data_IF_163067512493
#
_entry.id   IF_163067512493
#
_cell.length_a   1.000
_cell.length_b   1.000
_cell.length_c   1.000
_cell.angle_alpha   90.00
_cell.angle_beta   90.00
_cell.angle_gamma   90.00
#
_symmetry.space_group_name_H-M   'P 1'
#
loop_
_entity.id
_entity.type
_entity.pdbx_description
1 polymer ?
#
# COMPACT_ATOMS: atom_id res chain seq x y z
N UNK A 1 8.11 -15.07 -3.55
CA UNK A 1 8.79 -13.34 -3.93
C UNK A 1 7.70 -13.04 -3.29
N UNK A 2 8.15 -11.46 -2.48
CA UNK A 2 7.27 -11.17 -1.91
C UNK A 2 6.90 -9.44 -2.72
N UNK A 3 7.15 -9.64 -3.85
CA UNK A 3 6.75 -8.50 -4.93
C UNK A 3 5.73 -8.58 -5.75
N UNK A 4 5.50 -7.83 -6.17
CA UNK A 4 3.92 -7.35 -7.15
C UNK A 4 4.47 -6.67 -8.21
N UNK A 5 4.23 -6.23 -9.63
CA UNK A 5 4.66 -5.63 -10.73
C UNK A 5 3.03 -4.74 -10.78
N UNK A 6 3.06 -3.25 -11.17
CA UNK A 6 2.15 -2.75 -11.53
C UNK A 6 0.69 -3.67 -12.65
N UNK A 7 1.76 -4.56 -13.69
CA UNK A 7 0.69 -5.43 -14.25
C UNK A 7 -0.31 -5.83 -13.98
N UNK A 8 0.59 -6.87 -12.66
CA UNK A 8 -0.51 -7.94 -12.04
C UNK A 8 -1.30 -6.93 -11.01
N UNK A 9 -0.75 -6.10 -10.42
CA UNK A 9 -1.53 -5.36 -9.39
C UNK A 9 -3.14 -4.42 -10.24
N UNK A 10 -3.08 -3.82 -11.05
CA UNK A 10 -3.59 -3.04 -11.90
C UNK A 10 -4.92 -4.03 -11.90
N UNK A 11 -4.52 -4.79 -12.47
CA UNK A 11 -5.77 -5.97 -13.05
C UNK A 11 -6.64 -6.76 -12.35
N UNK A 12 -5.71 -6.66 -10.67
CA UNK A 12 -6.53 -7.37 -9.67
C UNK A 12 -7.15 -6.30 -8.39
N UNK A 13 -7.58 -5.12 -8.94
CA UNK A 13 -7.85 -3.60 -7.93
C UNK A 13 -8.93 -4.27 -7.79
N UNK A 14 -9.90 -3.88 -6.63
CA UNK A 14 -10.77 -4.66 -6.41
C UNK A 14 -10.64 -5.94 -5.57
N UNK A 15 -9.96 -6.74 -5.84
CA UNK A 15 -10.05 -8.46 -5.46
C UNK A 15 -8.82 -8.65 -4.49
N UNK A 16 -7.83 -7.16 -4.65
CA UNK A 16 -6.47 -8.13 -3.34
C UNK A 16 -6.70 -6.92 -2.59
N UNK A 17 -6.68 -6.57 -1.28
CA UNK A 17 -6.44 -5.78 -0.42
C UNK A 17 -5.08 -5.52 -0.44
N UNK A 18 -5.61 -3.89 -0.71
CA UNK A 18 -3.85 -2.75 -1.10
C UNK A 18 -4.22 -1.55 0.29
N UNK A 19 -2.87 -1.89 0.70
CA UNK A 19 -2.65 -0.59 1.94
C UNK A 19 -1.30 0.32 1.67
N UNK A 20 -2.06 1.47 1.57
CA UNK A 20 -0.71 2.88 1.70
C UNK A 20 -0.35 3.30 2.97
N UNK A 21 0.51 2.84 3.46
CA UNK A 21 1.92 2.86 4.41
C UNK A 21 2.22 3.95 4.49
N UNK A 22 2.40 5.36 3.76
CA UNK A 22 2.48 6.28 3.55
C UNK A 22 1.99 7.46 4.57
N UNK A 23 2.25 8.85 4.77
CA UNK A 23 1.10 9.84 5.53
C UNK A 23 0.48 9.84 5.20
N UNK A 24 -0.73 10.49 5.97
CA UNK A 24 -2.09 10.75 5.60
C UNK A 24 -2.03 11.56 4.76
N UNK A 25 -1.47 13.09 4.95
CA UNK A 25 -1.29 13.83 3.79
C UNK A 25 -0.83 13.51 2.57
N UNK A 26 0.28 12.55 1.98
CA UNK A 26 0.00 11.77 0.98
C UNK A 26 -0.27 10.93 0.71
N UNK A 27 -1.51 10.44 1.15
CA UNK A 27 -2.55 9.51 0.56
C UNK A 27 -3.94 10.40 0.38
N UNK A 28 -4.39 11.59 1.29
CA UNK A 28 -5.14 12.51 0.74
C UNK A 28 -4.83 13.61 -0.28
N UNK A 29 -3.60 13.05 -0.73
CA UNK A 29 -3.44 14.18 -1.74
C UNK A 29 -2.87 15.68 -1.37
N UNK A 30 -3.05 16.04 -0.56
CA UNK A 30 -3.25 17.15 -0.03
C UNK A 30 -1.48 17.87 -0.01
N UNK A 31 -0.07 16.62 0.42
CA UNK A 31 0.99 16.94 0.68
C UNK A 31 1.76 15.95 -0.14
N UNK A 32 1.86 15.29 -1.50
CA UNK A 32 2.50 14.53 -1.81
C UNK A 32 4.07 15.20 -2.51
N UNK A 33 4.73 14.63 -3.18
CA UNK A 33 5.93 14.47 -3.32
C UNK A 33 5.74 15.62 -4.63
N UNK A 34 6.77 16.68 -4.69
CA UNK A 34 6.01 17.21 -5.90
C UNK A 34 6.74 16.76 -7.42
N UNK A 35 7.69 15.93 -7.51
CA UNK A 35 7.83 14.93 -8.59
C UNK A 35 6.84 14.06 -9.10
N UNK A 36 5.97 13.58 -8.43
CA UNK A 36 4.91 13.23 -8.60
C UNK A 36 3.83 13.96 -9.78
N UNK A 37 3.30 13.38 -10.73
CA UNK A 37 2.22 14.39 -11.82
C UNK A 37 0.96 14.30 -11.18
N UNK A 38 0.47 13.35 -10.41
CA UNK A 38 -0.82 13.31 -9.68
C UNK A 38 -0.54 13.23 -8.45
N UNK A 39 -1.56 13.42 -7.55
CA UNK A 39 -1.27 13.32 -5.71
C UNK A 39 -2.39 12.35 -5.60
N UNK A 40 -2.58 11.44 -4.29
CA UNK A 40 -3.58 10.55 -3.71
C UNK A 40 -3.37 9.39 -3.60
N UNK A 41 -4.25 7.93 -3.91
CA UNK A 41 -3.70 7.01 -3.58
C UNK A 41 -4.46 5.84 -4.61
N UNK A 42 -4.37 4.67 -4.68
CA UNK A 42 -3.74 3.64 -5.24
C UNK A 42 -5.97 3.31 -5.25
N UNK A 43 -6.70 3.18 -6.08
CA UNK A 43 -8.41 2.92 -5.86
C UNK A 43 -8.48 2.12 -5.20
N UNK A 44 -9.26 2.08 -3.86
CA UNK A 44 -9.36 1.08 -2.90
C UNK A 44 -8.60 1.15 -1.80
N UNK A 45 -7.41 1.41 -1.79
CA UNK A 45 -6.59 1.34 -0.69
C UNK A 45 -6.84 2.08 0.31
N UNK A 46 -6.65 1.19 1.74
CA UNK A 46 -6.73 1.42 2.88
C UNK A 46 -5.19 2.60 2.97
N UNK A 47 -5.62 2.75 4.09
CA UNK A 47 -4.58 3.69 5.04
C UNK A 47 -3.96 3.01 6.34
N UNK A 48 -2.81 2.83 6.06
CA UNK A 48 -2.21 2.77 7.94
C UNK A 48 -0.50 3.35 7.35
N UNK A 49 -0.26 4.55 8.10
CA UNK A 49 0.77 5.10 8.10
C UNK A 49 1.94 4.17 8.98
N UNK A 50 3.22 3.51 7.96
CA UNK A 50 4.30 2.51 8.32
C UNK A 50 4.39 2.46 9.67
N UNK A 51 4.72 3.98 10.31
CA UNK A 51 5.16 4.26 11.82
C UNK A 51 3.66 3.76 12.69
N UNK A 52 2.85 3.62 12.41
CA UNK A 52 1.44 3.73 13.13
C UNK A 52 1.35 2.13 13.22
N UNK A 53 1.81 1.35 11.76
CA UNK A 53 1.73 -0.04 11.86
C UNK A 53 2.43 -0.85 12.66
N UNK A 54 3.47 0.06 12.84
CA UNK A 54 4.13 -0.81 14.15
C UNK A 54 4.40 -0.66 15.63
N UNK A 55 3.30 -0.04 15.97
CA UNK A 55 2.48 0.20 16.93
C UNK A 55 1.33 -0.58 17.60
N UNK A 56 0.89 -0.83 16.40
CA UNK A 56 -0.69 -1.58 16.60
C UNK A 56 -0.35 -2.95 17.07
N UNK A 57 -1.34 -3.61 17.60
CA UNK A 57 -1.00 -5.10 18.36
C UNK A 57 -1.27 -6.05 16.72
N UNK A 58 -1.26 -7.42 16.43
CA UNK A 58 -1.72 -8.45 15.78
C UNK A 58 -3.17 -8.03 15.18
N UNK A 59 -4.28 -8.21 16.45
CA UNK A 59 -5.24 -7.85 16.71
C UNK A 59 -6.17 -6.28 16.05
N UNK A 60 -5.34 -5.33 16.70
CA UNK A 60 -5.81 -3.61 15.57
C UNK A 60 -5.05 -3.91 14.40
N UNK A 61 -3.83 -4.62 14.19
CA UNK A 61 -3.92 -4.60 12.11
C UNK A 61 -4.73 -5.13 11.59
N UNK A 62 -5.40 -6.53 11.64
CA UNK A 62 -6.67 -7.01 11.50
C UNK A 62 -7.59 -6.29 11.28
N UNK A 63 -7.96 -5.59 12.24
CA UNK A 63 -9.51 -4.37 12.26
C UNK A 63 -8.67 -3.47 11.57
N UNK A 64 -8.07 -2.81 11.35
CA UNK A 64 -7.55 -1.81 10.21
C UNK A 64 -7.73 -2.16 8.95
N UNK A 65 -7.01 -3.22 8.39
CA UNK A 65 -6.66 -3.92 7.56
C UNK A 65 -7.78 -4.44 6.82
N UNK A 66 -8.99 -4.91 7.83
CA UNK A 66 -9.68 -5.48 7.20
C UNK A 66 -10.06 -7.28 6.47
N UNK A 67 -8.25 -7.88 6.90
CA UNK A 67 -8.41 -9.49 6.27
C UNK A 67 -7.61 -10.07 7.57
N UNK A 68 -7.61 -11.09 7.62
CA UNK A 68 -7.38 -11.87 8.48
C UNK A 68 -5.67 -12.71 8.35
N UNK A 69 -4.88 -12.87 9.29
CA UNK A 69 -3.58 -13.68 8.90
C UNK A 69 -3.82 -15.44 7.90
N UNK A 70 -3.48 -14.72 6.92
CA UNK A 70 -3.28 -16.26 5.78
C UNK A 70 -3.60 -15.45 4.40
N UNK A 71 -4.36 -13.98 4.46
CA UNK A 71 -5.17 -13.66 3.41
C UNK A 71 -3.51 -12.71 2.81
N UNK A 72 -4.28 -12.75 1.59
CA UNK A 72 -3.12 -11.69 0.82
C UNK A 72 -3.63 -10.35 0.97
N UNK A 73 -2.09 -9.42 0.76
CA UNK A 73 -2.08 -8.33 1.12
C UNK A 73 -1.18 -7.73 0.30
N UNK A 74 -1.61 -6.12 -0.22
CA UNK A 74 -0.28 -5.52 -0.92
C UNK A 74 0.05 -4.19 -0.28
N UNK A 75 1.20 -3.76 0.17
CA UNK A 75 1.84 -2.60 0.48
C UNK A 75 2.51 -1.92 -0.53
N UNK A 76 1.85 -0.81 -0.14
CA UNK A 76 3.05 0.35 -1.41
C UNK A 76 3.35 1.46 -0.54
N UNK A 77 4.50 2.19 -1.10
CA UNK A 77 4.85 3.75 -0.65
C UNK A 77 4.73 4.66 -1.42
N UNK A 78 5.67 5.40 -1.57
CA UNK A 78 6.16 6.37 -2.50
C UNK A 78 7.59 5.33 -3.76
N UNK A 79 8.05 4.97 -2.87
CA UNK A 79 9.19 4.37 -3.54
C UNK A 79 9.76 2.94 -3.19
N UNK A 80 8.72 2.31 -2.53
CA UNK A 80 9.17 0.97 -1.99
C UNK A 80 9.84 0.61 -0.53
N UNK A 81 10.31 1.83 0.10
CA UNK A 81 11.11 1.38 0.88
C UNK A 81 10.59 1.05 2.07
N UNK A 82 9.40 2.22 2.84
CA UNK A 82 8.52 2.05 3.81
C UNK A 82 7.83 0.78 3.67
N UNK A 83 7.02 1.01 2.16
CA UNK A 83 6.42 -0.57 2.18
C UNK A 83 6.82 -2.17 2.02
N UNK A 84 8.38 -1.88 1.61
CA UNK A 84 9.09 -3.22 2.32
C UNK A 84 9.05 -3.37 3.71
N UNK A 85 9.53 -2.53 4.55
CA UNK A 85 9.15 -2.62 6.13
C UNK A 85 8.03 -3.32 6.94
N UNK A 86 7.21 -2.68 5.84
CA UNK A 86 5.36 -3.34 6.32
C UNK A 86 5.23 -4.77 5.80
N UNK A 87 5.77 -5.12 4.55
CA UNK A 87 5.77 -6.56 3.62
C UNK A 87 6.13 -7.13 4.80
N UNK A 88 7.11 -6.92 5.02
CA UNK A 88 7.97 -7.59 6.45
C UNK A 88 7.30 -8.20 7.94
N UNK A 89 6.31 -6.89 8.61
CA UNK A 89 6.22 -6.96 9.53
C UNK A 89 4.91 -7.96 9.08
N UNK A 90 4.50 -7.84 7.85
CA UNK A 90 2.79 -8.58 8.09
C UNK A 90 3.20 -10.07 7.51
N UNK A 91 3.88 -10.17 6.75
CA UNK A 91 4.81 -11.51 6.78
C UNK A 91 4.84 -12.59 8.23
N UNK A 92 5.62 -11.52 9.29
CA UNK A 92 5.66 -12.11 10.04
C UNK A 92 5.21 -12.89 10.87
N UNK A 93 3.15 -11.77 10.85
CA UNK A 93 2.28 -12.17 11.17
C UNK A 93 1.14 -13.59 10.52
N UNK A 94 1.68 -13.52 9.62
CA UNK A 94 1.24 -14.68 8.69
C UNK A 94 0.85 -13.85 7.69
N UNK A 95 0.21 -13.36 7.31
CA UNK A 95 -0.32 -13.14 5.92
C UNK A 95 0.72 -12.78 4.62
N UNK A 96 0.00 -13.21 3.42
CA UNK A 96 0.60 -12.96 2.36
C UNK A 96 1.04 -11.80 1.77
N UNK A 97 1.67 -11.06 2.83
CA UNK A 97 2.01 -9.81 2.27
C UNK A 97 3.22 -9.59 0.77
N UNK A 98 2.62 -8.69 -0.13
CA UNK A 98 3.97 -8.29 -1.26
C UNK A 98 3.74 -7.12 -1.35
N UNK A 99 4.97 -6.78 -1.48
CA UNK A 99 5.45 -5.14 -2.02
C UNK A 99 4.92 -5.08 -3.43
N UNK A 100 4.33 -3.77 -3.49
CA UNK A 100 4.15 -3.44 -4.78
C UNK A 100 5.57 -2.28 -4.79
N UNK A 101 6.85 -2.48 -5.63
CA UNK A 101 7.92 -1.95 -5.06
C UNK A 101 7.58 0.02 -5.79
N UNK A 102 7.23 -0.81 -7.22
CA UNK A 102 7.14 0.49 -7.92
C UNK A 102 6.14 1.80 -7.06
N UNK A 103 5.43 1.31 -6.21
CA UNK A 103 4.78 2.30 -5.28
C UNK A 103 3.98 3.38 -5.89
N UNK A 104 3.40 4.54 -5.37
CA UNK A 104 3.27 6.06 -5.79
C UNK A 104 3.60 6.34 -6.66
N UNK A 105 5.45 6.41 -7.13
CA UNK A 105 6.21 6.72 -8.16
C UNK A 105 5.80 6.44 -9.42
N UNK A 106 5.97 5.05 -9.77
CA UNK A 106 5.21 4.71 -10.91
C UNK A 106 4.16 4.51 -11.32
N UNK A 107 3.33 4.77 -9.93
CA UNK A 107 1.39 4.22 -10.38
C UNK A 107 0.89 5.71 -10.93
N UNK A 108 1.24 6.71 -10.25
CA UNK A 108 1.07 8.02 -10.54
C UNK A 108 1.48 8.40 -12.26
N UNK A 109 2.31 8.08 -12.45
CA UNK A 109 3.02 7.98 -13.80
C UNK A 109 2.28 7.50 -15.25
N UNK A 110 1.27 6.50 -14.61
CA UNK A 110 0.92 5.51 -15.50
C UNK A 110 -0.48 6.00 -15.83
N UNK A 111 -0.77 7.52 -16.99
CA UNK A 111 -2.23 7.89 -16.89
C UNK A 111 -3.23 7.19 -17.50
N UNK A 112 -3.51 6.28 -17.85
CA UNK A 112 -4.28 5.05 -17.88
C UNK A 112 -5.11 4.59 -16.54
N UNK A 113 -4.14 4.64 -15.79
CA UNK A 113 -4.90 4.12 -14.02
C UNK A 113 -5.71 5.25 -13.43
N UNK A 114 -6.96 4.83 -13.10
CA UNK A 114 -7.08 5.56 -11.69
C UNK A 114 -6.59 6.07 -11.03
N UNK A 115 -6.76 7.70 -10.19
CA UNK A 115 -6.22 7.66 -8.65
C UNK A 115 -7.50 8.17 -7.95
N UNK A 116 -7.17 8.60 -6.51
CA UNK A 116 -8.46 8.50 -5.55
C UNK A 116 -7.57 9.70 -4.75
N UNK A 117 -8.64 10.46 -3.72
CA UNK A 117 -7.46 11.33 -2.94
C UNK A 117 -8.93 11.70 -1.88
#
# INVERSE_FOLDING_TARGET
MSEIAIEELSTRLGDVPVVDVRTRSEFDGSAGKPCDPRQGHIPGARHVDVYRLMQLSPEEIQAELGVEPGDEVVAYCHSGARSEIATQMLRGLGYEARNYVGSWHEWSRHDDLSVES
#
